data_IF_029442108302
#
_entry.id   IF_029442108302
#
_cell.length_a   1.000
_cell.length_b   1.000
_cell.length_c   1.000
_cell.angle_alpha   90.00
_cell.angle_beta   90.00
_cell.angle_gamma   90.00
#
_symmetry.space_group_name_H-M   'P 1'
#
loop_
_entity.id
_entity.type
_entity.pdbx_description
1 polymer ?
#
# COMPACT_ATOMS: atom_id res chain seq x y z
N UNK A 1 0.04 -9.93 -29.26
CA UNK A 1 -1.59 -10.25 -30.10
C UNK A 1 -1.54 -9.25 -31.39
N UNK A 2 -2.36 -9.00 -32.37
CA UNK A 2 -2.58 -7.87 -33.39
C UNK A 2 -4.07 -6.85 -33.35
N UNK A 3 -3.55 -5.89 -33.61
CA UNK A 3 -4.15 -4.82 -33.62
C UNK A 3 -5.95 -4.83 -33.36
N UNK A 4 -6.44 -6.12 -34.58
CA UNK A 4 -7.57 -6.30 -34.68
C UNK A 4 -8.16 -7.48 -33.57
N UNK A 5 -7.33 -8.47 -33.01
CA UNK A 5 -7.80 -8.92 -31.53
C UNK A 5 -7.83 -8.56 -30.50
N UNK A 6 -6.86 -7.41 -30.27
CA UNK A 6 -6.79 -6.16 -29.45
C UNK A 6 -8.13 -5.86 -29.49
N UNK A 7 -8.59 -5.28 -30.46
CA UNK A 7 -9.71 -3.82 -30.32
C UNK A 7 -11.06 -5.25 -30.22
N UNK A 8 -11.05 -6.21 -30.63
CA UNK A 8 -12.44 -7.40 -30.13
C UNK A 8 -12.13 -7.23 -28.70
N UNK A 9 -10.75 -7.62 -28.39
CA UNK A 9 -10.82 -8.08 -26.89
C UNK A 9 -11.58 -7.22 -25.86
N UNK A 10 -10.84 -5.81 -25.91
CA UNK A 10 -11.10 -4.98 -25.82
C UNK A 10 -12.59 -4.46 -25.34
N UNK A 11 -13.20 -4.71 -26.76
CA UNK A 11 -14.80 -4.48 -27.09
C UNK A 11 -15.52 -5.39 -26.22
N UNK A 12 -14.97 -6.58 -26.07
CA UNK A 12 -15.88 -7.54 -25.44
C UNK A 12 -15.95 -7.17 -23.67
N UNK A 13 -14.81 -7.50 -23.18
CA UNK A 13 -14.60 -6.78 -21.94
C UNK A 13 -15.10 -5.76 -21.43
N UNK A 14 -14.61 -4.82 -22.14
CA UNK A 14 -15.98 -3.52 -22.17
C UNK A 14 -17.49 -4.16 -21.69
N UNK A 15 -17.72 -4.84 -23.01
CA UNK A 15 -19.56 -5.07 -22.87
C UNK A 15 -19.97 -5.90 -21.86
N UNK A 16 -18.77 -6.85 -21.10
CA UNK A 16 -19.02 -7.45 -19.89
C UNK A 16 -18.82 -6.57 -18.39
N UNK A 17 -18.03 -5.48 -18.37
CA UNK A 17 -18.04 -4.80 -17.24
C UNK A 17 -19.21 -3.66 -17.19
N UNK A 18 -19.72 -2.84 -18.48
CA UNK A 18 -21.04 -2.21 -18.35
C UNK A 18 -22.31 -3.13 -18.08
N UNK A 19 -22.31 -3.99 -18.31
CA UNK A 19 -23.71 -5.01 -18.06
C UNK A 19 -24.07 -4.72 -16.80
N UNK A 20 -25.24 -5.18 -15.73
CA UNK A 20 -25.67 -4.64 -14.82
C UNK A 20 -25.16 -6.20 -13.76
N UNK A 21 -24.13 -6.35 -12.88
CA UNK A 21 -23.37 -6.92 -12.26
C UNK A 21 -22.79 -7.90 -13.11
N UNK A 22 -22.01 -7.57 -14.09
CA UNK A 22 -20.89 -7.80 -15.01
C UNK A 22 -19.94 -8.31 -14.67
N UNK A 23 -19.29 -7.66 -14.10
CA UNK A 23 -18.20 -8.17 -12.99
C UNK A 23 -18.05 -9.37 -12.03
N UNK A 24 -19.19 -9.27 -11.53
CA UNK A 24 -19.62 -10.22 -10.53
C UNK A 24 -19.93 -11.49 -10.80
N UNK A 25 -20.56 -11.33 -12.09
CA UNK A 25 -20.86 -12.67 -12.85
C UNK A 25 -19.62 -13.33 -13.45
N UNK A 26 -18.65 -12.37 -13.62
CA UNK A 26 -17.40 -12.96 -14.62
C UNK A 26 -16.14 -13.38 -13.36
N UNK A 27 -16.43 -13.01 -12.39
CA UNK A 27 -15.54 -12.97 -11.70
C UNK A 27 -16.22 -14.44 -10.44
N UNK A 28 -17.16 -14.55 -10.51
CA UNK A 28 -18.04 -15.86 -10.64
C UNK A 28 -17.69 -17.21 -10.95
N UNK A 29 -18.12 -16.82 -12.07
CA UNK A 29 -18.37 -18.10 -13.20
C UNK A 29 -16.31 -18.38 -13.23
N UNK A 30 -15.13 -17.38 -13.12
CA UNK A 30 -13.82 -17.50 -13.20
C UNK A 30 -13.18 -18.46 -11.76
N UNK A 31 -13.75 -17.89 -10.63
CA UNK A 31 -13.79 -18.63 -9.48
C UNK A 31 -14.43 -20.23 -9.40
N UNK A 32 -15.62 -20.46 -10.28
CA UNK A 32 -16.24 -21.06 -10.13
C UNK A 32 -15.56 -22.44 -10.90
N UNK A 33 -15.11 -22.04 -12.26
CA UNK A 33 -14.20 -23.46 -13.34
C UNK A 33 -13.01 -22.91 -12.65
N UNK A 34 -12.29 -22.14 -11.98
CA UNK A 34 -10.86 -22.54 -11.21
C UNK A 34 -11.03 -23.55 -10.26
N UNK A 35 -11.81 -23.46 -9.31
CA UNK A 35 -11.86 -24.45 -7.93
C UNK A 35 -12.64 -25.99 -8.45
N UNK A 36 -13.31 -25.85 -9.70
CA UNK A 36 -14.03 -26.85 -10.14
C UNK A 36 -13.06 -27.54 -10.94
N UNK A 37 -12.22 -27.00 -11.59
CA UNK A 37 -10.87 -28.37 -11.83
C UNK A 37 -9.70 -28.33 -11.04
N UNK A 38 -9.59 -27.71 -10.20
CA UNK A 38 -8.32 -27.24 -9.43
C UNK A 38 -8.52 -27.16 -7.82
N UNK A 39 -9.47 -27.89 -6.99
CA UNK A 39 -10.67 -27.87 -5.75
C UNK A 39 -9.33 -27.29 -4.42
N UNK A 40 -7.66 -28.07 -4.80
CA UNK A 40 -6.82 -28.02 -3.79
C UNK A 40 -6.53 -26.16 -4.21
N UNK A 41 -6.70 -25.32 -4.95
CA UNK A 41 -6.21 -24.10 -5.06
C UNK A 41 -7.14 -23.35 -4.09
N UNK A 42 -8.39 -23.98 -3.71
CA UNK A 42 -9.21 -22.98 -2.91
C UNK A 42 -8.73 -22.55 -1.34
N UNK A 43 -7.85 -23.57 -0.94
CA UNK A 43 -6.94 -23.05 -0.04
C UNK A 43 -5.89 -22.07 0.09
N UNK A 44 -5.98 -21.68 -1.10
CA UNK A 44 -5.04 -20.82 -1.30
C UNK A 44 -5.51 -19.51 -1.15
N UNK A 45 -7.19 -19.38 -0.77
CA UNK A 45 -7.97 -18.27 -0.81
C UNK A 45 -8.88 -17.94 0.65
N UNK A 46 -8.60 -16.67 0.56
CA UNK A 46 -9.64 -16.26 2.22
C UNK A 46 -11.02 -16.73 2.41
N UNK A 47 -11.37 -16.81 3.29
CA UNK A 47 -13.16 -17.34 3.26
C UNK A 47 -14.01 -16.50 2.48
N UNK A 48 -13.67 -15.16 2.98
CA UNK A 48 -14.34 -13.85 2.55
C UNK A 48 -13.72 -13.44 0.83
N UNK A 49 -14.49 -13.41 -0.16
CA UNK A 49 -13.76 -13.02 -1.58
C UNK A 49 -14.47 -12.07 -2.35
N UNK A 50 -15.27 -11.20 -1.60
CA UNK A 50 -15.79 -10.29 -2.08
C UNK A 50 -14.88 -8.97 -2.51
N UNK A 51 -14.05 -8.80 -1.96
CA UNK A 51 -13.05 -8.02 -2.64
C UNK A 51 -12.05 -8.23 -3.55
N UNK A 52 -12.13 -9.43 -4.16
CA UNK A 52 -11.42 -10.24 -4.70
C UNK A 52 -12.06 -9.37 -6.57
N UNK A 53 -13.05 -9.76 -6.79
CA UNK A 53 -13.91 -9.48 -7.94
C UNK A 53 -13.14 -8.45 -8.62
N UNK A 54 -13.47 -7.32 -7.66
CA UNK A 54 -12.55 -5.53 -8.27
C UNK A 54 -11.30 -6.13 -8.49
N UNK A 55 -10.46 -6.34 -7.86
CA UNK A 55 -9.27 -6.08 -8.41
C UNK A 55 -8.45 -7.56 -9.49
N UNK A 56 -9.76 -8.26 -9.65
CA UNK A 56 -9.00 -9.30 -10.94
C UNK A 56 -9.82 -8.56 -12.26
N UNK A 57 -10.84 -7.59 -12.00
CA UNK A 57 -11.18 -6.57 -13.07
C UNK A 57 -10.36 -5.74 -13.12
N UNK A 58 -9.94 -4.86 -12.12
CA UNK A 58 -9.06 -3.75 -12.43
C UNK A 58 -7.33 -4.20 -13.14
N UNK A 59 -7.30 -5.15 -12.82
CA UNK A 59 -6.03 -5.99 -13.19
C UNK A 59 -5.81 -6.17 -14.55
N UNK A 60 -7.49 -6.41 -14.91
CA UNK A 60 -7.75 -7.04 -16.83
C UNK A 60 -7.59 -5.92 -17.36
N UNK A 61 -8.09 -5.24 -17.00
CA UNK A 61 -8.70 -3.76 -16.95
C UNK A 61 -7.46 -2.88 -17.83
N UNK A 62 -6.27 -3.29 -16.88
CA UNK A 62 -4.79 -2.66 -16.85
C UNK A 62 -3.86 -3.23 -17.90
N UNK A 63 -4.01 -4.24 -18.19
CA UNK A 63 -3.53 -5.32 -18.89
C UNK A 63 -3.96 -4.83 -20.59
N UNK A 64 -5.36 -4.89 -20.68
CA UNK A 64 -6.20 -4.61 -22.05
C UNK A 64 -5.71 -3.00 -21.93
N UNK A 65 -5.55 -2.54 -21.62
CA UNK A 65 -5.29 -0.69 -21.95
C UNK A 65 -3.86 -0.98 -22.31
N UNK A 66 -2.76 -1.74 -22.02
CA UNK A 66 -1.67 -1.51 -21.98
C UNK A 66 -0.96 -2.70 -23.37
N UNK A 67 -1.77 -3.03 -24.32
CA UNK A 67 -1.64 -4.47 -24.73
C UNK A 67 -0.58 -3.81 -26.19
N UNK A 68 -0.85 -2.32 -26.24
CA UNK A 68 0.08 -2.48 -27.71
C UNK A 68 1.37 -1.05 -27.07
N UNK A 69 1.07 -1.13 -25.47
CA UNK A 69 2.98 -1.33 -24.56
C UNK A 69 2.89 -1.99 -23.40
N UNK A 70 3.41 -3.28 -24.33
CA UNK A 70 3.22 -4.54 -23.72
C UNK A 70 4.36 -4.46 -22.70
N UNK A 71 5.80 -4.38 -22.98
CA UNK A 71 6.56 -3.89 -21.46
C UNK A 71 6.08 -2.92 -20.60
N UNK A 72 5.04 -2.68 -20.21
CA UNK A 72 4.30 -1.92 -19.55
C UNK A 72 2.88 -2.93 -18.81
N UNK A 73 2.97 -3.61 -19.43
CA UNK A 73 1.64 -4.57 -18.97
C UNK A 73 2.58 -6.00 -18.01
N UNK A 74 3.56 -6.44 -19.15
CA UNK A 74 4.68 -7.20 -18.48
C UNK A 74 5.30 -7.12 -16.95
N UNK A 75 5.74 -5.73 -16.75
CA UNK A 75 6.37 -5.07 -15.58
C UNK A 75 5.42 -5.36 -14.54
N UNK A 76 4.07 -4.92 -14.64
CA UNK A 76 3.00 -4.83 -13.64
C UNK A 76 2.81 -6.41 -13.67
N UNK A 77 2.55 -7.57 -14.59
CA UNK A 77 1.99 -8.53 -14.44
C UNK A 77 3.56 -9.50 -13.53
N UNK A 78 4.60 -8.92 -13.61
CA UNK A 78 5.96 -9.57 -13.07
C UNK A 78 5.68 -9.41 -11.69
N UNK A 79 5.38 -7.64 -11.30
CA UNK A 79 5.63 -7.22 -10.25
C UNK A 79 4.45 -8.15 -9.21
N UNK A 80 3.36 -8.27 -9.96
CA UNK A 80 2.16 -8.79 -9.56
C UNK A 80 1.97 -10.10 -8.80
N UNK A 81 2.62 -11.36 -9.88
CA UNK A 81 3.34 -11.91 -9.25
C UNK A 81 4.66 -12.70 -8.20
N UNK A 82 5.31 -11.31 -8.21
CA UNK A 82 6.13 -11.51 -6.91
C UNK A 82 5.36 -11.49 -5.58
N UNK A 83 4.44 -10.10 -6.03
CA UNK A 83 3.44 -10.06 -4.37
C UNK A 83 2.33 -11.42 -4.31
N UNK A 84 2.48 -12.43 -5.51
CA UNK A 84 1.26 -13.59 -5.12
C UNK A 84 2.35 -14.91 -4.95
N UNK A 85 3.57 -14.49 -4.34
CA UNK A 85 4.30 -15.86 -3.93
C UNK A 85 4.10 -15.73 -2.63
N UNK A 86 3.64 -14.87 -1.65
CA UNK A 86 2.94 -15.07 -0.36
C UNK A 86 2.15 -16.13 -0.16
N UNK A 87 0.93 -16.12 -0.95
CA UNK A 87 0.23 -17.03 -1.17
C UNK A 87 0.22 -18.26 -1.59
N UNK A 88 1.58 -18.86 -1.56
CA UNK A 88 2.34 -19.85 -2.31
C UNK A 88 1.46 -20.63 -3.81
N UNK A 89 1.78 -18.91 -4.27
CA UNK A 89 1.29 -19.57 -5.82
C UNK A 89 2.66 -19.69 -6.79
N UNK A 90 2.27 -20.76 -7.62
CA UNK A 90 3.57 -21.00 -8.68
C UNK A 90 3.34 -21.01 -10.13
N UNK A 91 4.04 -21.51 -11.18
CA UNK A 91 3.73 -21.06 -12.70
C UNK A 91 2.58 -22.05 -12.83
N UNK A 92 2.55 -22.86 -12.46
CA UNK A 92 1.06 -24.43 -12.73
C UNK A 92 -0.35 -23.37 -12.46
N UNK A 93 -0.11 -22.64 -11.12
CA UNK A 93 -1.68 -22.30 -10.53
C UNK A 93 -1.76 -20.95 -11.89
N UNK A 94 -0.99 -20.14 -12.79
CA UNK A 94 -1.28 -18.92 -13.60
C UNK A 94 -1.93 -20.01 -14.61
N UNK A 95 -1.43 -20.86 -15.08
CA UNK A 95 -1.96 -21.45 -16.37
C UNK A 95 -3.25 -22.06 -16.03
N UNK A 96 -3.59 -22.80 -14.64
CA UNK A 96 -5.11 -22.83 -14.49
C UNK A 96 -6.10 -21.89 -14.10
N UNK A 97 -5.43 -20.57 -13.94
CA UNK A 97 -6.35 -19.24 -13.52
C UNK A 97 -6.33 -18.97 -15.50
N UNK A 98 -5.74 -18.84 -15.72
CA UNK A 98 -5.29 -18.54 -17.46
C UNK A 98 -7.22 -19.60 -17.97
N UNK A 99 -7.11 -20.83 -17.91
CA UNK A 99 -7.39 -21.76 -18.25
C UNK A 99 -9.62 -21.44 -18.05
N UNK A 100 -9.12 -21.19 -16.69
CA UNK A 100 -10.38 -21.11 -15.86
C UNK A 100 -10.86 -19.29 -16.06
N UNK A 101 -10.15 -18.21 -16.33
CA UNK A 101 -10.89 -16.89 -17.02
C UNK A 101 -11.06 -17.71 -18.67
N UNK A 102 -10.43 -17.96 -19.60
CA UNK A 102 -10.98 -17.76 -20.85
C UNK A 102 -12.19 -19.06 -20.59
N UNK A 103 -12.56 -19.61 -20.12
CA UNK A 103 -14.00 -20.51 -19.36
C UNK A 103 -14.75 -20.24 -19.27
N UNK A 104 -14.74 -18.99 -18.17
CA UNK A 104 -15.51 -17.40 -17.72
C UNK A 104 -16.27 -16.86 -18.75
N UNK A 105 -14.83 -16.75 -19.77
CA UNK A 105 -15.27 -15.45 -21.06
C UNK A 105 -16.30 -16.43 -21.63
N UNK A 106 -15.96 -17.35 -22.06
CA UNK A 106 -17.03 -17.98 -22.77
C UNK A 106 -18.29 -18.33 -22.69
N UNK A 107 -18.29 -18.91 -21.05
CA UNK A 107 -19.87 -19.20 -20.28
C UNK A 107 -20.21 -17.72 -20.14
N UNK A 108 -19.69 -16.66 -19.97
CA UNK A 108 -20.68 -15.32 -19.98
C UNK A 108 -20.84 -14.72 -21.55
N UNK A 109 -20.54 -15.04 -22.85
CA UNK A 109 -21.22 -14.54 -23.77
C UNK A 109 -21.69 -15.90 -24.65
N UNK A 110 -21.79 -16.76 -23.95
CA UNK A 110 -22.99 -17.79 -24.45
C UNK A 110 -23.15 -17.96 -26.33
N UNK A 111 -23.85 -17.85 -26.49
CA UNK A 111 -23.71 -18.17 -28.21
C UNK A 111 -23.35 -16.73 -28.51
N UNK A 112 -22.46 -15.58 -28.25
CA UNK A 112 -22.18 -14.84 -28.82
C UNK A 112 -20.62 -14.86 -28.43
N UNK A 113 -20.40 -15.97 -28.32
CA UNK A 113 -18.68 -16.64 -28.16
C UNK A 113 -18.60 -17.23 -29.55
N UNK A 114 -17.38 -16.75 -30.63
CA UNK A 114 -17.60 -17.19 -31.75
C UNK A 114 -15.78 -17.26 -31.64
N UNK A 115 -14.90 -17.63 -32.78
CA UNK A 115 -13.68 -18.16 -33.04
C UNK A 115 -12.90 -17.14 -32.62
N UNK A 116 -12.74 -15.98 -33.36
CA UNK A 116 -11.73 -14.69 -33.18
C UNK A 116 -11.68 -14.39 -31.78
N UNK A 117 -12.94 -14.46 -30.61
CA UNK A 117 -12.66 -13.92 -29.35
C UNK A 117 -12.16 -15.12 -28.62
N UNK A 118 -12.33 -16.72 -29.29
CA UNK A 118 -11.50 -17.36 -28.72
C UNK A 118 -10.26 -17.56 -28.32
N UNK A 119 -9.74 -17.50 -29.83
CA UNK A 119 -8.17 -16.62 -30.31
C UNK A 119 -7.50 -15.86 -29.70
N UNK A 120 -8.41 -14.71 -29.75
CA UNK A 120 -7.89 -12.93 -28.81
C UNK A 120 -7.43 -13.16 -27.34
N UNK A 121 -8.84 -14.50 -26.29
CA UNK A 121 -8.70 -14.09 -25.44
C UNK A 121 -7.67 -15.35 -24.82
N UNK A 122 -7.36 -16.63 -25.38
CA UNK A 122 -6.67 -17.55 -25.15
C UNK A 122 -4.87 -16.90 -25.22
N UNK A 123 -5.01 -15.94 -26.53
CA UNK A 123 -3.74 -15.14 -26.68
C UNK A 123 -3.28 -14.64 -25.70
N UNK A 124 -4.11 -13.55 -25.19
CA UNK A 124 -3.85 -12.78 -24.00
C UNK A 124 -3.90 -13.78 -22.06
N UNK A 125 -4.32 -14.92 -22.63
CA UNK A 125 -4.40 -15.63 -21.20
C UNK A 125 -3.26 -16.01 -21.04
N UNK A 126 -2.64 -16.58 -22.36
CA UNK A 126 -1.01 -16.82 -22.27
C UNK A 126 -0.28 -16.06 -21.82
N UNK A 127 -0.29 -14.95 -22.67
CA UNK A 127 0.93 -13.80 -22.18
C UNK A 127 0.91 -12.96 -20.87
N UNK A 128 -0.17 -13.68 -20.11
CA UNK A 128 -0.46 -13.11 -18.84
C UNK A 128 0.22 -14.04 -18.05
N UNK A 129 -0.29 -15.42 -18.03
CA UNK A 129 0.18 -16.20 -17.51
C UNK A 129 1.76 -16.34 -17.24
N UNK A 130 2.09 -16.13 -18.48
CA UNK A 130 3.36 -16.36 -18.85
C UNK A 130 4.07 -15.18 -18.46
N UNK A 131 4.00 -13.83 -18.46
CA UNK A 131 4.28 -13.13 -17.50
C UNK A 131 4.47 -13.18 -15.97
N UNK A 132 3.10 -13.62 -15.58
CA UNK A 132 3.09 -13.91 -13.88
C UNK A 132 4.48 -15.07 -13.71
N UNK A 133 4.42 -16.11 -14.54
CA UNK A 133 5.45 -17.36 -14.37
C UNK A 133 6.79 -16.70 -14.26
N UNK A 134 7.54 -16.06 -15.35
CA UNK A 134 8.38 -15.35 -15.19
C UNK A 134 8.55 -14.22 -13.96
N UNK A 135 7.71 -13.73 -13.17
CA UNK A 135 7.66 -12.76 -12.23
C UNK A 135 7.99 -13.45 -11.08
N UNK A 136 7.26 -14.56 -11.22
CA UNK A 136 7.40 -15.05 -9.21
C UNK A 136 8.55 -16.24 -9.48
N UNK A 137 9.11 -16.33 -11.09
CA UNK A 137 10.47 -17.15 -10.91
C UNK A 137 11.83 -16.17 -11.06
N UNK A 138 11.58 -15.14 -10.91
CA UNK A 138 12.51 -13.92 -10.88
C UNK A 138 13.28 -13.96 -9.79
N UNK A 139 12.20 -13.89 -8.83
CA UNK A 139 13.00 -13.42 -7.42
C UNK A 139 12.93 -14.75 -6.58
N UNK A 140 14.24 -14.57 -6.13
CA UNK A 140 14.91 -15.81 -5.63
C UNK A 140 14.70 -15.52 -3.79
N UNK A 141 14.15 -14.67 -3.52
CA UNK A 141 14.09 -13.96 -1.97
C UNK A 141 12.79 -15.40 -0.98
N UNK A 142 13.15 -15.15 -0.01
CA UNK A 142 11.73 -15.98 -0.02
C UNK A 142 10.19 -15.77 0.32
N UNK A 143 9.33 -15.96 0.14
CA UNK A 143 8.14 -15.56 -0.06
C UNK A 143 7.35 -14.62 0.68
N UNK A 144 8.34 -14.93 2.09
CA UNK A 144 7.73 -14.03 3.02
C UNK A 144 8.54 -14.50 4.44
N UNK A 145 8.65 -13.56 5.39
CA UNK A 145 9.19 -13.74 6.50
C UNK A 145 8.39 -14.05 8.02
N UNK A 146 9.17 -14.89 9.12
CA UNK A 146 8.35 -14.98 9.93
C UNK A 146 8.73 -13.84 10.79
N UNK A 147 7.62 -13.77 11.35
CA UNK A 147 8.30 -12.63 12.66
C UNK A 147 7.50 -12.93 14.13
N UNK A 148 8.22 -12.20 15.50
CA UNK A 148 7.62 -13.03 16.26
C UNK A 148 6.84 -11.18 17.05
N UNK A 149 5.86 -11.04 17.45
CA UNK A 149 5.49 -9.82 18.45
C UNK A 149 6.15 -10.31 19.42
N UNK A 150 6.86 -8.83 19.74
CA UNK A 150 7.97 -8.93 20.79
C UNK A 150 7.72 -7.60 22.06
N UNK A 151 6.96 -6.62 21.32
CA UNK A 151 5.79 -5.72 22.03
C UNK A 151 4.67 -4.84 21.55
N UNK A 152 3.58 -4.85 21.95
CA UNK A 152 2.51 -4.46 21.94
C UNK A 152 1.97 -3.48 22.83
N UNK A 153 1.59 -2.07 22.27
CA UNK A 153 1.46 -0.72 23.13
C UNK A 153 0.10 -0.05 22.53
N UNK A 154 -0.91 -0.19 23.33
CA UNK A 154 -2.06 0.51 22.57
C UNK A 154 -1.67 2.31 23.20
N UNK A 155 -1.70 2.83 22.20
CA UNK A 155 -1.22 4.41 22.56
C UNK A 155 -2.61 5.06 21.94
N UNK A 156 -3.34 4.92 21.44
CA UNK A 156 -4.97 5.53 21.10
C UNK A 156 -5.94 4.15 21.78
N UNK A 157 -6.99 4.47 21.69
CA UNK A 157 -8.36 3.53 21.65
C UNK A 157 -8.03 2.67 20.45
N UNK A 158 -7.93 3.38 19.85
CA UNK A 158 -7.91 3.02 17.86
C UNK A 158 -6.50 2.81 17.85
N UNK A 159 -5.78 3.09 18.25
CA UNK A 159 -4.22 3.12 17.68
C UNK A 159 -3.06 2.23 18.74
N UNK A 160 -2.29 1.22 17.72
CA UNK A 160 -1.46 0.62 18.46
C UNK A 160 0.12 0.74 17.65
N UNK A 161 0.88 1.08 18.47
CA UNK A 161 2.34 0.34 18.23
C UNK A 161 2.83 -0.91 18.80
N UNK A 162 3.05 -1.54 17.34
CA UNK A 162 3.82 -2.95 17.26
C UNK A 162 4.90 -3.00 17.55
N UNK A 163 5.74 -4.01 18.17
CA UNK A 163 7.31 -4.39 17.49
C UNK A 163 7.33 -5.49 17.36
N UNK A 164 8.00 -5.81 16.56
CA UNK A 164 8.58 -7.84 16.13
C UNK A 164 10.00 -7.87 15.95
N UNK A 165 10.13 -9.49 16.17
CA UNK A 165 11.37 -9.52 15.74
C UNK A 165 11.46 -10.74 15.00
N UNK A 166 12.05 -10.24 13.64
CA UNK A 166 12.24 -11.48 12.74
C UNK A 166 13.55 -12.40 13.16
N UNK A 167 13.26 -13.50 12.13
CA UNK A 167 14.47 -14.80 12.45
C UNK A 167 15.54 -14.21 11.77
N UNK A 168 15.40 -13.51 10.33
CA UNK A 168 16.23 -12.95 9.65
C UNK A 168 15.92 -11.49 9.32
N UNK A 169 17.30 -10.81 9.06
CA UNK A 169 16.26 -9.07 8.58
C UNK A 169 15.56 -9.34 7.29
N UNK A 170 14.11 -8.61 7.22
CA UNK A 170 13.68 -8.13 6.00
C UNK A 170 14.18 -6.86 5.20
N UNK A 171 14.65 -7.27 3.94
CA UNK A 171 15.23 -6.34 3.12
C UNK A 171 14.48 -5.31 2.49
N UNK A 172 13.55 -4.12 3.38
CA UNK A 172 13.15 -3.33 2.96
C UNK A 172 13.99 -1.72 3.28
N UNK A 173 13.31 -1.05 2.81
CA UNK A 173 14.14 0.30 2.76
C UNK A 173 13.10 1.31 3.29
N UNK A 174 13.57 2.37 3.77
CA UNK A 174 12.63 2.99 4.67
C UNK A 174 11.91 3.67 3.73
N UNK A 175 10.71 3.78 3.77
CA UNK A 175 9.59 4.29 3.28
C UNK A 175 8.46 3.45 2.66
N UNK A 176 9.30 2.42 2.16
CA UNK A 176 8.63 1.13 1.37
C UNK A 176 7.50 0.73 2.97
N UNK A 177 6.73 0.09 2.16
CA UNK A 177 5.55 -0.80 2.66
C UNK A 177 5.78 -1.90 2.61
N UNK A 178 4.88 -2.70 3.52
CA UNK A 178 4.91 -4.69 3.41
C UNK A 178 3.59 -5.27 3.26
N UNK A 179 3.61 -6.22 2.94
CA UNK A 179 2.47 -7.40 3.16
C UNK A 179 2.52 -7.96 4.20
N UNK A 180 1.57 -7.95 5.33
CA UNK A 180 1.48 -8.69 6.90
C UNK A 180 0.45 -9.70 7.09
N UNK A 181 0.02 -10.62 7.41
CA UNK A 181 -0.75 -10.98 8.08
C UNK A 181 -0.58 -11.96 9.49
N UNK A 182 -2.21 -11.42 10.26
CA UNK A 182 -1.85 -11.90 11.12
C UNK A 182 -2.49 -13.61 12.35
N UNK A 183 -2.16 -14.17 12.60
CA UNK A 183 -2.72 -15.48 13.32
C UNK A 183 -4.62 -15.19 13.56
N UNK A 184 -4.92 -14.12 14.26
CA UNK A 184 -6.31 -13.90 14.03
C UNK A 184 -7.39 -13.62 12.99
N UNK A 185 -6.32 -13.55 11.50
CA UNK A 185 -7.22 -12.68 10.57
C UNK A 185 -6.21 -14.01 9.22
N UNK A 186 -6.25 -15.41 9.19
CA UNK A 186 -5.51 -15.82 8.56
C UNK A 186 -5.86 -15.63 7.09
N UNK A 187 -4.41 -15.60 5.85
CA UNK A 187 -4.46 -15.18 4.86
C UNK A 187 -5.86 -13.60 4.11
N UNK A 188 -5.42 -13.13 5.37
CA UNK A 188 -5.82 -11.69 4.94
C UNK A 188 -5.19 -10.68 5.66
N UNK A 189 -4.25 -10.81 4.02
CA UNK A 189 -3.05 -10.04 4.38
C UNK A 189 -3.39 -8.39 3.69
N UNK A 190 -2.95 -7.44 4.32
CA UNK A 190 -3.17 -6.23 4.57
C UNK A 190 -1.50 -5.58 4.06
N UNK A 191 -1.39 -4.43 3.97
CA UNK A 191 -0.22 -3.45 3.55
C UNK A 191 -0.11 -2.40 4.64
N UNK A 192 1.02 -2.77 5.07
CA UNK A 192 1.74 -1.58 6.13
C UNK A 192 3.11 -0.88 6.41
N UNK A 193 2.98 -0.04 6.46
CA UNK A 193 4.60 0.85 6.19
C UNK A 193 5.39 0.35 7.77
N UNK A 194 6.85 -0.49 7.89
CA UNK A 194 7.52 -0.09 9.08
C UNK A 194 7.64 1.53 9.24
N UNK A 195 7.61 1.78 10.82
CA UNK A 195 7.91 2.73 10.93
C UNK A 195 9.77 3.28 11.39
N UNK A 196 10.47 2.35 11.12
CA UNK A 196 11.70 2.27 11.52
C UNK A 196 12.72 2.04 10.60
N UNK A 197 13.71 1.78 10.16
CA UNK A 197 14.61 1.56 9.12
C UNK A 197 14.84 -0.07 9.31
N UNK A 198 15.33 -0.54 8.06
CA UNK A 198 15.56 -2.06 8.73
C UNK A 198 16.73 -2.03 9.25
N UNK A 199 17.49 -3.27 9.83
CA UNK A 199 18.01 -3.23 10.61
C UNK A 199 18.70 -4.59 10.79
N UNK A 200 19.74 -5.18 10.86
CA UNK A 200 20.77 -6.43 11.09
C UNK A 200 20.10 -7.48 11.75
N UNK A 201 18.99 -6.59 13.06
CA UNK A 201 19.13 -7.30 14.42
C UNK A 201 17.76 -8.46 13.96
N UNK A 202 16.86 -7.72 12.46
CA UNK A 202 15.49 -8.16 12.35
C UNK A 202 14.46 -7.57 13.04
N UNK A 203 14.39 -5.91 13.18
CA UNK A 203 13.57 -5.79 14.17
C UNK A 203 12.49 -4.74 13.48
N UNK A 204 11.44 -4.97 13.36
CA UNK A 204 10.43 -4.27 13.04
C UNK A 204 9.21 -3.62 13.53
N UNK A 205 8.71 -2.64 13.41
CA UNK A 205 7.43 -1.78 13.81
C UNK A 205 6.64 -0.86 13.28
N UNK A 206 5.84 -1.28 13.45
CA UNK A 206 4.15 -1.04 12.93
C UNK A 206 3.32 0.19 13.39
N UNK A 207 2.85 1.03 13.27
CA UNK A 207 1.88 1.96 13.83
C UNK A 207 0.70 1.55 13.21
N UNK A 208 -0.35 1.14 13.86
CA UNK A 208 -1.79 0.28 13.34
C UNK A 208 -2.68 0.89 13.76
N UNK A 209 -3.61 1.92 12.78
CA UNK A 209 -5.01 2.51 13.43
C UNK A 209 -6.07 1.59 13.08
N UNK A 210 -7.10 1.29 13.74
CA UNK A 210 -7.78 0.67 13.50
C UNK A 210 -8.92 1.18 12.54
N UNK A 211 -9.36 0.53 11.16
CA UNK A 211 -10.25 0.93 10.02
C UNK A 211 -11.71 0.66 10.47
N UNK A 212 -12.42 1.37 10.72
CA UNK A 212 -13.78 0.68 11.21
C UNK A 212 -14.63 0.06 10.19
N UNK A 213 -15.12 -0.92 10.43
CA UNK A 213 -15.86 -1.78 9.37
C UNK A 213 -14.75 -2.91 8.96
N UNK A 214 -13.21 -2.48 9.29
CA UNK A 214 -12.22 -3.55 8.72
C UNK A 214 -12.04 -5.00 9.67
N UNK A 215 -11.46 -6.07 9.10
CA UNK A 215 -11.02 -7.10 9.72
C UNK A 215 -9.79 -7.45 10.48
N UNK A 216 -8.93 -6.76 9.68
CA UNK A 216 -7.21 -7.04 10.12
C UNK A 216 -7.27 -5.98 11.02
N UNK A 217 -6.90 -4.54 10.50
CA UNK A 217 -6.40 -3.75 11.65
C UNK A 217 -7.44 -3.39 13.11
N UNK A 218 -8.42 -3.85 13.58
CA UNK A 218 -9.03 -3.37 14.57
C UNK A 218 -8.52 -5.21 15.14
N UNK A 219 -8.45 -6.65 14.83
CA UNK A 219 -7.48 -7.74 15.04
C UNK A 219 -5.81 -7.79 15.89
N UNK A 220 -5.50 -6.63 14.68
CA UNK A 220 -4.29 -6.26 15.52
C UNK A 220 -4.20 -5.70 16.21
N UNK A 221 -5.29 -4.31 16.68
CA UNK A 221 -5.15 -3.08 17.79
C UNK A 221 -5.89 -4.03 18.99
N UNK A 222 -6.62 -4.86 18.70
CA UNK A 222 -7.40 -5.31 20.08
C UNK A 222 -6.90 -6.18 20.57
N UNK A 223 -6.78 -7.47 19.28
CA UNK A 223 -6.40 -9.10 19.95
C UNK A 223 -4.84 -9.46 19.92
N UNK A 224 -3.92 -8.65 19.37
CA UNK A 224 -2.49 -9.06 18.94
C UNK A 224 -2.00 -9.49 20.67
N UNK A 225 -1.15 -10.08 20.61
CA UNK A 225 -0.46 -10.16 21.73
C UNK A 225 1.47 -11.14 21.65
N UNK A 226 2.29 -10.39 22.95
CA UNK A 226 3.51 -10.78 22.55
C UNK A 226 3.54 -12.04 22.62
N UNK A 227 4.07 -12.68 21.75
CA UNK A 227 4.28 -14.19 21.43
C UNK A 227 3.70 -14.34 20.03
N UNK A 228 2.12 -13.80 19.20
CA UNK A 228 2.08 -14.09 18.11
C UNK A 228 3.07 -14.22 16.98
N UNK A 229 2.56 -15.08 16.31
CA UNK A 229 3.31 -15.13 14.89
C UNK A 229 3.20 -14.71 13.71
N UNK A 230 3.60 -13.68 13.48
CA UNK A 230 3.15 -12.74 12.19
C UNK A 230 3.94 -13.17 10.88
N UNK A 231 3.22 -13.09 9.57
CA UNK A 231 4.12 -13.46 8.27
C UNK A 231 4.32 -11.89 7.65
N UNK A 232 5.19 -11.68 7.25
CA UNK A 232 5.48 -10.06 6.45
C UNK A 232 6.26 -10.71 4.94
N UNK A 233 5.49 -10.38 3.90
CA UNK A 233 5.61 -10.65 2.37
C UNK A 233 6.61 -9.42 2.03
N UNK A 234 7.47 -9.85 0.71
CA UNK A 234 8.36 -8.62 0.29
C UNK A 234 8.18 -7.50 0.14
N UNK A 235 8.96 -6.27 0.39
CA UNK A 235 8.35 -4.71 0.18
C UNK A 235 8.04 -4.74 -1.03
N UNK A 236 7.47 -3.19 -1.31
CA UNK A 236 6.72 -2.59 -2.17
C UNK A 236 6.70 -1.27 -1.93
N UNK A 237 6.25 -0.60 -3.04
CA UNK A 237 6.20 0.75 -2.40
C UNK A 237 7.72 1.34 -3.30
N UNK A 238 7.71 2.73 -3.42
CA UNK A 238 8.93 3.81 -3.84
C UNK A 238 9.41 4.72 -3.62
N UNK A 239 8.26 5.19 -1.80
CA UNK A 239 8.30 6.63 -1.21
C UNK A 239 10.41 6.47 -0.97
N UNK A 240 10.97 7.57 -1.20
CA UNK A 240 12.23 7.63 -0.74
C UNK A 240 12.50 9.19 -0.96
N UNK A 241 13.78 9.45 -0.32
CA UNK A 241 14.67 10.74 -0.51
C UNK A 241 15.31 10.81 -1.62
N UNK A 242 15.23 11.25 -2.46
CA UNK A 242 16.29 11.26 -3.75
C UNK A 242 17.54 12.33 -3.28
N UNK A 243 18.53 11.66 -2.81
CA UNK A 243 19.63 12.82 -2.40
C UNK A 243 20.09 12.99 -3.51
N UNK A 244 20.38 12.83 -4.63
CA UNK A 244 21.07 13.14 -6.04
C UNK A 244 20.56 14.34 -6.08
N UNK A 245 19.19 14.85 -6.15
CA UNK A 245 18.33 15.96 -6.47
C UNK A 245 19.05 16.85 -6.21
N UNK A 246 19.88 16.80 -4.58
CA UNK A 246 20.78 18.42 -4.02
C UNK A 246 19.27 18.95 -3.50
N UNK A 247 17.86 18.92 -3.34
CA UNK A 247 16.62 19.37 -3.21
C UNK A 247 16.47 19.17 -1.59
N UNK A 248 16.10 20.23 -0.91
CA UNK A 248 15.44 20.19 0.47
C UNK A 248 14.01 19.38 0.01
N UNK A 249 13.57 18.70 1.42
CA UNK A 249 12.28 17.72 1.44
C UNK A 249 11.50 18.26 2.11
N UNK A 250 10.21 18.15 1.49
CA UNK A 250 8.96 18.86 2.31
C UNK A 250 7.99 16.91 2.80
N UNK A 251 7.96 16.77 4.13
CA UNK A 251 7.34 15.06 4.27
C UNK A 251 6.15 15.88 4.76
N UNK A 252 5.12 15.29 4.26
CA UNK A 252 3.49 15.68 4.78
C UNK A 252 3.16 13.87 5.55
N UNK A 253 2.57 14.48 6.91
CA UNK A 253 1.98 12.74 7.56
C UNK A 253 0.94 13.04 7.98
N UNK A 254 -0.09 12.31 8.11
CA UNK A 254 -1.25 12.17 8.74
C UNK A 254 -1.50 11.05 9.30
N UNK A 255 -1.61 10.92 10.96
CA UNK A 255 -2.08 9.93 11.86
C UNK A 255 -1.04 8.19 11.51
N UNK A 256 -1.35 7.82 11.41
CA UNK A 256 0.10 6.15 10.57
C UNK A 256 0.45 6.06 9.48
N UNK A 257 -0.09 7.33 8.74
CA UNK A 257 0.82 7.86 7.45
C UNK A 257 2.10 8.38 8.00
N UNK A 258 2.68 8.55 9.29
CA UNK A 258 3.68 8.59 9.47
C UNK A 258 4.81 8.13 9.25
N UNK A 259 4.42 6.94 9.74
CA UNK A 259 5.27 5.42 9.82
C UNK A 259 6.22 5.43 8.47
N UNK A 260 6.07 5.23 7.19
CA UNK A 260 7.46 5.24 6.38
C UNK A 260 7.81 6.76 6.39
N UNK A 261 7.53 8.00 6.42
CA UNK A 261 8.10 8.94 6.80
C UNK A 261 9.21 9.00 8.02
N UNK A 262 8.62 8.62 9.20
CA UNK A 262 8.91 8.76 10.16
C UNK A 262 10.71 7.64 10.12
N UNK A 263 10.45 6.54 9.25
CA UNK A 263 11.08 4.98 9.02
C UNK A 263 12.54 5.98 7.83
N UNK A 264 11.72 6.55 7.17
CA UNK A 264 13.62 7.43 6.93
C UNK A 264 13.93 8.08 7.60
N UNK A 265 13.23 9.34 7.99
CA UNK A 265 13.81 10.21 9.29
C UNK A 265 14.97 9.74 10.01
N UNK A 266 14.50 8.46 10.51
CA UNK A 266 15.77 7.66 11.18
C UNK A 266 16.43 7.46 11.00
N UNK A 267 16.65 7.14 9.77
CA UNK A 267 17.63 6.41 8.62
C UNK A 267 18.19 7.30 8.27
N UNK A 268 17.93 8.65 7.86
CA UNK A 268 18.81 10.10 8.06
C UNK A 268 19.35 10.51 9.03
N UNK A 269 18.89 10.39 10.01
CA UNK A 269 19.87 11.07 11.33
C UNK A 269 20.98 9.56 11.64
N UNK A 270 20.99 8.84 11.22
CA UNK A 270 21.90 7.73 11.25
C UNK A 270 23.37 8.01 10.26
N UNK A 271 23.08 9.37 9.57
CA UNK A 271 23.97 9.64 8.30
C UNK A 271 24.62 11.15 8.53
N UNK A 272 25.34 11.52 8.37
CA UNK A 272 26.29 13.02 8.59
C UNK A 272 25.68 13.94 8.04
N UNK A 273 25.26 13.53 6.51
CA UNK A 273 24.81 14.56 5.77
C UNK A 273 23.34 14.32 5.15
N UNK A 274 22.74 15.35 5.10
CA UNK A 274 21.36 15.20 4.84
C UNK A 274 20.66 16.83 4.42
N UNK A 275 19.94 16.63 3.54
CA UNK A 275 18.92 18.12 3.11
C UNK A 275 18.46 18.35 4.35
N UNK A 276 17.96 19.66 4.43
CA UNK A 276 16.60 20.02 5.27
C UNK A 276 15.72 19.25 4.96
N UNK A 277 14.98 19.31 6.03
CA UNK A 277 13.41 18.75 5.65
C UNK A 277 12.39 19.36 6.89
N UNK A 278 11.20 19.69 6.12
CA UNK A 278 10.02 20.60 6.86
C UNK A 278 8.99 18.82 6.64
N UNK A 279 8.89 18.41 8.30
CA UNK A 279 8.02 17.39 8.60
C UNK A 279 7.07 18.00 8.80
N UNK A 280 5.61 18.15 8.12
CA UNK A 280 4.22 18.47 8.54
C UNK A 280 3.47 17.23 9.38
N UNK A 281 3.35 17.02 10.59
CA UNK A 281 2.57 15.75 11.19
C UNK A 281 1.21 16.39 11.72
N UNK A 282 -0.22 15.83 11.07
CA UNK A 282 -0.65 15.94 10.87
C UNK A 282 -2.03 15.36 11.34
N UNK A 283 -2.88 15.89 12.47
CA UNK A 283 -4.31 15.51 12.80
C UNK A 283 -5.46 15.87 13.42
N UNK A 284 -6.78 15.49 13.20
CA UNK A 284 -7.89 15.68 13.91
C UNK A 284 -7.45 16.30 14.60
N UNK A 285 -7.17 15.82 15.98
CA UNK A 285 -7.41 16.23 17.10
C UNK A 285 -5.87 16.18 17.74
N UNK A 286 -5.36 17.08 19.42
CA UNK A 286 -4.21 17.26 19.09
C UNK A 286 -3.26 15.71 19.71
N UNK A 287 -4.37 14.68 20.33
CA UNK A 287 -4.17 13.25 20.71
C UNK A 287 -3.72 12.52 19.40
N UNK A 288 -4.01 12.97 18.18
CA UNK A 288 -3.74 12.17 17.16
C UNK A 288 -2.46 12.35 16.43
N UNK A 289 -1.55 13.48 17.16
CA UNK A 289 -0.19 13.52 17.47
C UNK A 289 0.57 13.02 17.79
N UNK A 290 0.51 11.46 18.02
CA UNK A 290 0.88 10.52 19.06
C UNK A 290 2.27 10.17 19.28
N UNK A 291 3.11 10.62 17.74
CA UNK A 291 4.71 10.21 18.08
C UNK A 291 5.39 11.57 17.65
N UNK A 292 4.78 12.82 17.49
CA UNK A 292 4.80 14.04 17.42
C UNK A 292 6.39 14.45 18.82
N UNK A 293 6.11 14.38 19.70
CA UNK A 293 7.28 14.30 20.44
C UNK A 293 8.39 13.31 20.29
N UNK A 294 8.17 11.92 19.89
CA UNK A 294 9.37 11.14 19.09
C UNK A 294 10.39 12.33 18.46
N UNK A 295 9.44 12.44 17.15
CA UNK A 295 10.01 13.35 16.04
C UNK A 295 10.33 14.25 16.45
N UNK A 296 10.25 15.27 17.46
CA UNK A 296 10.81 16.56 18.35
C UNK A 296 12.02 16.17 18.54
N UNK A 297 12.21 14.85 19.56
CA UNK A 297 13.46 14.68 20.38
C UNK A 297 15.09 14.20 18.99
N UNK A 298 14.15 13.85 17.78
CA UNK A 298 14.97 13.52 16.85
C UNK A 298 15.38 14.65 16.23
N UNK A 299 14.58 15.96 15.85
CA UNK A 299 15.04 17.10 15.59
C UNK A 299 15.94 17.75 16.33
N UNK A 300 16.14 17.75 17.80
CA UNK A 300 16.86 18.45 18.59
C UNK A 300 18.80 17.40 18.19
N UNK A 301 18.63 16.07 17.97
CA UNK A 301 20.14 16.02 17.23
C UNK A 301 19.78 16.25 16.04
N UNK A 302 19.11 16.84 15.05
CA UNK A 302 19.49 16.68 13.66
C UNK A 302 19.12 18.34 13.50
N UNK A 303 20.01 19.23 13.24
CA UNK A 303 19.43 20.45 13.11
C UNK A 303 18.77 20.34 11.27
N UNK A 304 18.86 19.85 10.56
CA UNK A 304 18.49 19.56 9.06
C UNK A 304 17.01 19.34 9.12
N UNK A 305 16.28 18.96 10.00
CA UNK A 305 14.75 18.49 10.99
C UNK A 305 14.32 19.47 11.61
N UNK A 306 13.26 20.31 10.36
CA UNK A 306 12.09 20.53 11.37
C UNK A 306 10.83 19.92 11.46
N UNK A 307 10.13 20.00 12.91
CA UNK A 307 8.67 19.35 13.03
C UNK A 307 7.79 20.62 13.32
N UNK A 308 6.64 20.39 12.37
CA UNK A 308 5.79 21.08 12.61
C UNK A 308 4.55 20.42 12.59
N UNK A 309 3.38 20.41 13.86
CA UNK A 309 2.30 19.79 14.72
C UNK A 309 1.42 20.76 13.69
N UNK A 310 0.31 20.11 13.29
CA UNK A 310 -0.86 20.46 12.70
C UNK A 310 -1.88 20.03 13.24
N UNK A 311 -3.24 20.53 13.75
CA UNK A 311 -4.35 20.13 13.54
C UNK A 311 -5.74 20.50 13.17
N UNK A 312 -6.43 19.80 13.09
CA UNK A 312 -7.94 20.48 12.57
C UNK A 312 -9.07 21.17 14.02
N UNK A 313 -8.43 20.45 14.86
CA UNK A 313 -9.33 20.97 16.63
C UNK A 313 -7.89 21.73 17.26
N UNK A 314 -8.61 22.35 18.10
CA UNK A 314 -7.94 23.16 18.99
C UNK A 314 -7.43 22.10 20.27
N UNK A 315 -8.46 21.57 20.89
CA UNK A 315 -8.87 20.60 21.87
C UNK A 315 -8.98 19.37 21.41
N UNK A 316 -8.91 18.11 22.93
CA UNK A 316 -9.23 17.14 22.27
C UNK A 316 -10.55 16.64 22.18
N UNK A 317 -10.60 15.67 21.83
CA UNK A 317 -12.53 15.19 21.47
C UNK A 317 -12.66 14.79 23.22
N UNK A 318 -14.40 14.69 23.41
CA UNK A 318 -14.58 14.84 24.76
C UNK A 318 -14.79 13.13 24.92
N UNK A 319 -14.47 12.01 24.72
CA UNK A 319 -13.89 10.72 24.98
C UNK A 319 -12.16 10.53 25.34
N UNK A 320 -11.28 11.62 24.84
CA UNK A 320 -9.96 11.43 25.47
C UNK A 320 -9.71 12.34 26.48
N UNK A 321 -9.74 11.69 27.95
CA UNK A 321 -9.80 12.97 28.78
C UNK A 321 -8.44 13.63 29.01
N UNK A 322 -7.66 13.61 28.63
CA UNK A 322 -6.50 14.05 28.63
C UNK A 322 -6.74 15.25 28.05
N UNK A 323 -5.96 16.66 28.79
CA UNK A 323 -5.88 17.69 27.99
C UNK A 323 -4.79 17.75 26.80
N UNK A 324 -4.96 18.71 25.68
CA UNK A 324 -3.68 18.96 24.88
C UNK A 324 -2.59 18.99 25.67
N UNK A 325 -1.49 18.65 24.84
CA UNK A 325 -0.06 18.28 25.74
C UNK A 325 0.32 19.51 25.24
N UNK A 326 1.35 20.49 25.78
CA UNK A 326 1.96 22.14 25.25
C UNK A 326 3.10 21.39 24.39
N UNK A 327 3.59 22.13 23.51
CA UNK A 327 4.56 21.86 22.66
C UNK A 327 5.80 22.48 23.37
N UNK A 328 7.03 21.24 23.52
CA UNK A 328 8.02 21.25 24.06
C UNK A 328 8.77 22.49 23.59
N UNK A 329 9.60 23.39 24.86
CA UNK A 329 10.49 24.83 23.93
C UNK A 329 11.11 24.33 23.00
N UNK A 330 11.25 24.75 21.66
CA UNK A 330 12.16 24.85 20.78
C UNK A 330 11.14 23.74 19.42
N UNK A 331 10.64 23.33 19.77
CA UNK A 331 9.42 23.08 18.75
C UNK A 331 8.55 23.87 18.04
N UNK A 332 7.91 23.91 16.91
CA UNK A 332 7.01 24.55 16.34
C UNK A 332 5.74 24.93 16.90
N UNK A 333 5.20 25.34 17.04
CA UNK A 333 3.62 25.87 17.12
C UNK A 333 2.76 25.31 16.81
N UNK A 334 1.98 24.43 17.46
CA UNK A 334 0.85 23.63 16.81
C UNK A 334 -0.12 24.76 16.40
N UNK A 335 0.23 24.52 14.29
CA UNK A 335 -1.08 25.31 13.75
C UNK A 335 -2.79 24.55 13.77
N UNK A 336 -3.69 25.45 13.48
CA UNK A 336 -4.28 25.20 13.35
C UNK A 336 -5.46 25.10 11.90
N UNK A 337 -6.05 23.69 11.48
CA UNK A 337 -6.50 23.55 9.71
C UNK A 337 -6.20 22.57 9.52
N UNK A 338 -7.03 22.75 8.02
CA UNK A 338 -6.95 21.38 7.61
C UNK A 338 -5.25 21.26 6.91
N UNK A 339 -4.69 19.98 6.99
CA UNK A 339 -3.07 19.91 6.81
C UNK A 339 -2.41 20.34 5.64
N UNK A 340 -3.64 20.06 4.36
CA UNK A 340 -3.31 20.60 3.05
C UNK A 340 -3.67 21.84 3.14
N UNK A 341 -4.57 22.64 3.59
CA UNK A 341 -4.56 23.73 3.48
C UNK A 341 -3.74 24.77 4.21
N UNK A 342 -3.50 23.93 5.27
CA UNK A 342 -1.64 24.93 6.47
C UNK A 342 -0.68 24.93 5.79
N UNK A 343 -0.15 23.54 5.05
CA UNK A 343 0.87 23.25 4.11
C UNK A 343 1.07 24.64 3.10
N UNK A 344 -0.12 24.31 1.90
CA UNK A 344 -0.18 25.15 1.05
C UNK A 344 -0.08 26.80 1.09
N UNK A 345 -0.69 27.61 2.70
CA UNK A 345 -0.09 28.76 2.99
C UNK A 345 0.80 29.20 3.17
N UNK A 346 1.74 28.27 3.36
CA UNK A 346 3.17 28.87 2.83
C UNK A 346 3.92 29.35 1.55
N UNK A 347 3.11 28.46 0.75
CA UNK A 347 3.10 28.40 -0.40
C UNK A 347 3.63 27.30 -1.77
N UNK A 348 4.42 27.79 -2.85
CA UNK A 348 4.09 26.90 -3.90
C UNK A 348 5.89 25.96 -3.40
N UNK A 349 5.77 25.19 -3.15
CA UNK A 349 7.09 24.19 -2.85
C UNK A 349 7.95 23.63 -3.76
N UNK A 350 8.08 24.40 -4.50
CA UNK A 350 8.49 24.06 -5.89
C UNK A 350 10.27 23.55 -5.92
N UNK A 351 10.61 24.28 -5.31
CA UNK A 351 12.14 23.99 -4.86
C UNK A 351 12.67 22.89 -4.15
N UNK A 352 11.60 22.01 -3.88
CA UNK A 352 11.70 20.88 -2.71
C UNK A 352 11.16 19.57 -3.30
N UNK A 353 11.53 18.55 -2.50
CA UNK A 353 10.98 17.10 -2.74
C UNK A 353 9.89 16.95 -2.18
N UNK A 354 8.40 16.52 -2.60
CA UNK A 354 7.23 16.32 -2.00
C UNK A 354 6.82 14.98 -1.50
N UNK A 355 6.80 14.38 -0.56
CA UNK A 355 6.24 13.38 0.20
C UNK A 355 4.99 13.78 1.08
N UNK A 356 4.04 12.87 0.87
CA UNK A 356 2.71 12.64 1.52
C UNK A 356 2.41 11.59 1.52
N UNK A 357 1.72 10.97 2.75
CA UNK A 357 1.42 10.05 3.47
C UNK A 357 0.41 9.82 4.46
N UNK A 358 -0.56 9.02 4.20
CA UNK A 358 -1.75 8.85 5.10
C UNK A 358 -3.42 8.39 4.51
N UNK A 359 -3.96 8.58 4.78
CA UNK A 359 -5.63 8.19 3.70
C UNK A 359 -5.43 8.86 2.35
N UNK A 360 -5.98 8.20 1.25
CA UNK A 360 -6.24 8.64 0.01
C UNK A 360 -6.72 9.72 -0.12
N UNK A 361 -7.90 10.21 0.87
CA UNK A 361 -8.73 11.29 0.68
C UNK A 361 -7.46 13.02 1.04
N UNK A 362 -6.74 12.20 2.03
CA UNK A 362 -5.57 13.76 2.90
C UNK A 362 -4.67 13.26 1.67
N UNK A 363 -4.67 12.22 1.28
CA UNK A 363 -3.38 12.99 0.14
C UNK A 363 -3.66 13.14 -0.93
N UNK A 364 -5.05 13.06 -1.67
CA UNK A 364 -5.72 13.96 -2.58
C UNK A 364 -6.39 15.30 -2.15
N UNK A 365 -6.77 15.44 -1.03
CA UNK A 365 -7.08 17.10 -0.78
C UNK A 365 -5.56 17.52 -0.74
N UNK A 366 -4.75 17.20 0.30
CA UNK A 366 -3.11 17.76 0.25
C UNK A 366 -2.50 18.24 -1.35
N UNK A 367 -2.47 16.98 -2.13
CA UNK A 367 -1.67 16.85 -3.17
C UNK A 367 -2.74 18.08 -4.54
N UNK A 368 -4.37 18.40 -4.42
CA UNK A 368 -4.71 19.28 -4.84
C UNK A 368 -4.63 20.76 -4.10
N UNK A 369 -4.22 20.74 -3.18
CA UNK A 369 -3.93 22.28 -1.94
C UNK A 369 -2.75 22.80 -2.91
N UNK A 370 -1.82 22.12 -2.70
CA UNK A 370 0.04 21.99 -3.01
C UNK A 370 -0.71 22.34 -4.60
N UNK A 371 -1.24 21.63 -5.40
CA UNK A 371 -1.23 21.81 -7.02
C UNK A 371 -1.66 23.20 -7.21
N UNK A 372 -2.62 24.13 -6.55
CA UNK A 372 -3.24 25.04 -6.53
C UNK A 372 -2.67 26.46 -6.38
N UNK A 373 -1.38 26.27 -5.38
CA UNK A 373 -0.59 27.43 -5.28
C UNK A 373 0.41 27.29 -5.81
N UNK A 374 0.57 26.76 -6.93
CA UNK A 374 1.75 26.39 -8.20
C UNK A 374 2.90 25.45 -7.89
N UNK A 375 2.39 24.34 -7.17
CA UNK A 375 3.39 23.16 -7.03
C UNK A 375 3.38 22.54 -7.91
N UNK A 376 4.31 22.00 -8.84
CA UNK A 376 4.35 21.27 -9.83
C UNK A 376 4.39 19.83 -9.14
N UNK A 377 3.40 19.03 -9.93
CA UNK A 377 2.19 18.06 -9.88
C UNK A 377 3.02 16.81 -9.67
N UNK A 378 4.97 16.59 -10.88
CA UNK A 378 5.56 15.74 -11.17
C UNK A 378 6.78 15.41 -9.99
N UNK A 379 6.93 16.89 -8.95
CA UNK A 379 7.66 16.70 -8.00
C UNK A 379 6.90 15.83 -6.45
N UNK A 380 5.22 15.47 -6.51
CA UNK A 380 5.09 15.34 -5.54
C UNK A 380 4.62 13.53 -5.23
N UNK A 381 5.22 12.91 -4.73
CA UNK A 381 5.50 11.63 -4.70
C UNK A 381 4.76 10.56 -3.07
N UNK A 382 3.72 10.22 -3.70
CA UNK A 382 2.94 9.33 -2.63
C UNK A 382 2.95 7.93 -3.02
N UNK A 383 2.81 6.95 -2.12
CA UNK A 383 2.67 5.45 -2.19
C UNK A 383 1.44 5.40 -2.72
N UNK A 384 0.52 4.11 -3.16
CA UNK A 384 -1.19 4.24 -3.58
C UNK A 384 -1.51 3.59 -2.45
N UNK A 385 -2.39 4.24 -2.33
CA UNK A 385 -3.34 3.73 -1.09
C UNK A 385 -4.62 2.68 -1.21
#
# INVERSE_FOLDING_TARGET
VDARSAALVRANFRSVIEAPNGSERLVSAFYGHLFAENPQLRELFPPAMDMQAKRIVTAIQYVLDHLEDWGRAQKFLEQLARDHRKYGVDAAHYDAAGRALLSAFRAYNGAAWHRGLEEGWRDITILISASMAIGANSDKSQPFWEATVVGHRRVLEDLAIVRLQSESPIPYQAGQYVPLTVPQRPKMWRYFSPAIPANPYGEIEFHIRKIRGGWVSPAIVNETRVGDRWQIAGPLGGLHVDRESGRDVLMIGAGTGIAPLRAQLIEMGQRGINPRVHFFIGGRYPCDLYDVENMWQLSQSNPWLTIVPVCEQKTNPWWYPHPPQEEPYGMHRRLIGNLGAVVASFGAWADRQIQIAGSAKMIADTRRALIAVGTPEHIISSDPV
#
